data_IF_728777392851
#
_entry.id   IF_728777392851
#
_cell.length_a   1.000
_cell.length_b   1.000
_cell.length_c   1.000
_cell.angle_alpha   90.00
_cell.angle_beta   90.00
_cell.angle_gamma   90.00
#
_symmetry.space_group_name_H-M   'P 1'
#
loop_
_entity.id
_entity.type
_entity.pdbx_description
1 polymer ?
#
# COMPACT_ATOMS: atom_id res chain seq x y z
N UNK A 1 -5.44 -30.24 -0.14
CA UNK A 1 -4.00 -30.61 -1.27
C UNK A 1 -3.86 -29.27 -0.72
N UNK A 2 -2.35 -29.02 -0.16
CA UNK A 2 -2.38 -27.23 -0.20
C UNK A 2 -0.94 -27.47 -1.56
N UNK A 3 -0.96 -26.67 -2.18
CA UNK A 3 -0.08 -26.37 -3.56
C UNK A 3 0.95 -25.47 -3.24
N UNK A 4 2.21 -25.58 -3.49
CA UNK A 4 3.37 -25.00 -3.24
C UNK A 4 3.77 -24.03 -4.59
N UNK A 5 3.55 -22.83 -4.48
CA UNK A 5 4.14 -22.29 -5.70
C UNK A 5 5.01 -23.22 -6.40
N UNK A 6 5.79 -22.87 -7.69
CA UNK A 6 7.40 -23.30 -8.23
C UNK A 6 8.02 -22.15 -7.93
N UNK A 7 9.23 -22.52 -8.14
CA UNK A 7 10.17 -21.94 -7.61
C UNK A 7 10.66 -20.13 -8.89
N UNK A 8 10.02 -20.16 -9.73
CA UNK A 8 10.26 -19.46 -10.75
C UNK A 8 9.85 -17.63 -10.32
N UNK A 9 8.94 -17.78 -9.43
CA UNK A 9 8.51 -16.31 -8.67
C UNK A 9 9.42 -15.98 -8.26
N UNK A 10 10.78 -16.51 -7.74
CA UNK A 10 11.15 -15.79 -6.27
C UNK A 10 12.38 -14.91 -7.18
N UNK A 11 12.56 -15.36 -8.37
CA UNK A 11 13.84 -14.07 -9.22
C UNK A 11 12.71 -13.23 -10.45
N UNK A 12 11.58 -13.54 -10.25
CA UNK A 12 11.02 -12.58 -10.83
C UNK A 12 10.33 -11.25 -10.09
N UNK A 13 11.52 -10.07 -10.18
CA UNK A 13 10.75 -9.62 -9.41
C UNK A 13 10.12 -8.29 -9.71
N UNK A 14 9.63 -8.39 -11.00
CA UNK A 14 8.64 -6.81 -11.87
C UNK A 14 7.38 -7.81 -10.86
N UNK A 15 7.32 -9.44 -10.81
CA UNK A 15 5.70 -10.30 -10.82
C UNK A 15 5.99 -9.51 -8.91
N UNK A 16 6.87 -10.18 -8.27
CA UNK A 16 6.84 -9.64 -6.76
C UNK A 16 6.42 -7.99 -5.87
N UNK A 17 7.21 -7.08 -7.24
CA UNK A 17 7.00 -5.69 -7.14
C UNK A 17 5.44 -4.84 -7.09
N UNK A 18 4.80 -6.01 -8.32
CA UNK A 18 3.55 -5.27 -8.97
C UNK A 18 2.46 -6.16 -8.07
N UNK A 19 2.88 -7.14 -7.77
CA UNK A 19 2.22 -7.90 -6.44
C UNK A 19 2.01 -6.96 -4.66
N UNK A 20 3.04 -6.39 -4.46
CA UNK A 20 3.37 -5.31 -3.57
C UNK A 20 2.24 -4.00 -4.01
N UNK A 21 2.45 -3.55 -5.13
CA UNK A 21 1.77 -2.73 -5.37
C UNK A 21 0.21 -2.89 -5.64
N UNK A 22 -0.01 -4.22 -5.85
CA UNK A 22 -1.55 -4.41 -5.84
C UNK A 22 -1.92 -4.49 -4.78
N UNK A 23 -1.45 -4.83 -3.41
CA UNK A 23 -0.95 -4.98 -1.96
C UNK A 23 -1.50 -3.62 -0.93
N UNK A 24 -0.40 -2.54 -1.52
CA UNK A 24 -0.50 -1.35 -1.20
C UNK A 24 -1.97 -0.49 -1.28
N UNK A 25 -2.33 -0.91 -2.52
CA UNK A 25 -3.59 -0.19 -2.85
C UNK A 25 -4.98 -1.45 -2.60
N UNK A 26 -5.12 -2.37 -1.78
CA UNK A 26 -6.26 -3.69 -2.02
C UNK A 26 -6.22 -4.07 -0.56
N UNK A 27 -5.22 -3.49 0.74
CA UNK A 27 -5.37 -4.10 1.76
C UNK A 27 -6.58 -3.27 2.35
N UNK A 28 -6.90 -3.80 3.83
CA UNK A 28 -7.83 -2.77 5.03
C UNK A 28 -7.31 -1.90 6.13
N UNK A 29 -6.03 -1.84 6.20
CA UNK A 29 -5.53 -0.96 7.30
C UNK A 29 -6.12 0.08 7.48
N UNK A 30 -6.35 0.46 8.85
CA UNK A 30 -7.09 1.41 9.31
C UNK A 30 -6.01 2.02 10.28
N UNK A 31 -5.79 3.23 10.27
CA UNK A 31 -4.56 4.14 11.18
C UNK A 31 -5.16 4.24 12.76
N UNK A 32 -6.56 3.58 13.11
CA UNK A 32 -7.28 3.89 14.15
C UNK A 32 -6.50 2.59 15.18
N UNK A 33 -5.86 1.53 14.58
CA UNK A 33 -5.26 0.17 15.23
C UNK A 33 -4.02 0.28 15.11
N UNK A 34 -3.13 1.43 15.21
CA UNK A 34 -1.78 1.43 15.01
C UNK A 34 -0.92 2.32 13.76
N UNK A 35 0.12 2.94 14.17
CA UNK A 35 0.72 3.15 13.33
C UNK A 35 0.71 3.08 11.57
N UNK A 36 0.30 3.82 10.91
CA UNK A 36 0.33 2.92 9.53
C UNK A 36 1.46 3.40 8.52
N UNK A 37 2.35 1.90 8.93
CA UNK A 37 3.73 1.64 7.64
C UNK A 37 3.69 1.72 6.87
N UNK A 38 2.16 1.75 5.72
CA UNK A 38 2.14 0.92 4.31
C UNK A 38 1.71 2.55 3.21
N UNK A 39 2.14 3.75 3.83
CA UNK A 39 1.74 4.84 3.17
C UNK A 39 3.00 4.91 1.78
N UNK A 40 2.84 4.57 0.59
CA UNK A 40 3.94 4.68 0.10
C UNK A 40 4.17 5.51 -0.67
N UNK A 41 4.22 6.69 -0.09
CA UNK A 41 4.23 8.34 -0.36
C UNK A 41 5.05 8.93 0.90
N UNK A 42 5.88 10.32 0.08
CA UNK A 42 6.76 10.90 1.48
C UNK A 42 5.57 12.41 1.49
N UNK A 43 5.82 12.81 3.06
CA UNK A 43 5.03 14.08 2.69
C UNK A 43 4.86 15.16 1.69
N UNK A 44 6.03 15.16 1.39
CA UNK A 44 6.03 16.40 -0.03
C UNK A 44 5.22 15.78 -1.07
N UNK A 45 5.31 14.21 -1.66
CA UNK A 45 4.70 13.78 -2.67
C UNK A 45 3.51 14.24 -2.72
N UNK A 46 3.13 13.96 -1.92
CA UNK A 46 1.35 14.06 -1.54
C UNK A 46 0.30 15.72 -0.19
N UNK A 47 1.99 16.45 -0.86
CA UNK A 47 1.35 17.79 0.43
C UNK A 47 0.88 17.46 1.99
N UNK A 48 1.23 16.78 2.36
CA UNK A 48 0.56 16.49 3.62
C UNK A 48 1.43 17.18 4.72
N UNK A 49 0.13 18.00 6.02
CA UNK A 49 0.34 19.43 6.38
C UNK A 49 1.50 18.78 7.52
N UNK A 50 1.55 17.65 8.04
CA UNK A 50 2.02 16.99 9.03
C UNK A 50 3.07 15.77 8.62
N UNK A 51 3.83 15.50 9.45
CA UNK A 51 4.50 14.70 9.30
C UNK A 51 4.28 12.84 9.56
N UNK A 52 4.41 12.13 8.37
CA UNK A 52 3.96 10.74 8.79
C UNK A 52 4.91 10.35 10.17
N UNK A 53 4.01 9.71 10.74
CA UNK A 53 5.05 8.69 11.87
C UNK A 53 5.77 7.34 12.01
N UNK A 54 5.49 6.81 10.22
CA UNK A 54 6.50 6.14 9.47
C UNK A 54 6.75 6.08 7.89
N UNK A 55 7.94 6.54 7.71
CA UNK A 55 8.14 6.30 6.30
C UNK A 55 8.67 4.87 5.85
N UNK A 56 8.17 4.03 6.52
CA UNK A 56 9.07 2.96 6.32
C UNK A 56 8.99 2.19 4.58
N UNK A 57 7.50 1.97 4.25
CA UNK A 57 7.33 1.96 3.29
C UNK A 57 8.12 2.46 1.88
N UNK A 58 8.07 4.03 1.84
CA UNK A 58 8.60 4.89 1.21
C UNK A 58 10.34 4.55 1.30
N UNK A 59 10.86 4.36 2.18
CA UNK A 59 12.02 4.09 2.41
C UNK A 59 12.45 2.27 1.96
N UNK A 60 11.66 1.62 2.33
CA UNK A 60 11.11 0.19 1.71
C UNK A 60 11.43 0.12 0.24
N UNK A 61 10.35 0.90 -0.48
CA UNK A 61 10.28 1.13 -1.66
C UNK A 61 11.78 1.58 -2.86
N UNK A 62 12.44 2.48 -1.61
CA UNK A 62 13.97 3.40 -2.43
C UNK A 62 14.84 2.65 -2.12
N UNK A 63 14.49 1.20 -1.14
CA UNK A 63 15.80 0.19 -1.17
C UNK A 63 16.49 1.01 0.01
N UNK A 64 16.19 1.89 0.86
CA UNK A 64 16.82 2.27 1.91
C UNK A 64 16.11 1.29 3.32
N UNK A 65 17.35 0.22 3.31
CA UNK A 65 16.92 -0.52 4.65
C UNK A 65 17.85 0.38 5.61
N UNK A 66 17.05 0.80 6.70
CA UNK A 66 17.71 0.77 8.18
C UNK A 66 17.18 0.24 8.67
N UNK A 67 18.24 -0.80 9.68
CA UNK A 67 17.76 -1.64 10.31
C UNK A 67 17.21 -0.95 11.83
N UNK A 68 16.01 -1.45 12.25
CA UNK A 68 15.21 -0.44 13.24
C UNK A 68 15.93 -0.73 14.27
N UNK A 69 16.56 0.68 14.88
CA UNK A 69 17.25 0.87 15.82
C UNK A 69 16.30 -0.18 17.17
N UNK A 70 17.02 -0.98 17.81
CA UNK A 70 16.84 -1.94 18.89
C UNK A 70 15.29 -0.89 19.46
N UNK A 71 14.33 -1.33 19.32
CA UNK A 71 12.95 -1.18 20.36
C UNK A 71 12.49 -2.40 20.84
N UNK A 72 12.57 -2.32 22.22
CA UNK A 72 12.45 -4.25 22.78
C UNK A 72 11.05 -4.42 22.99
N UNK A 73 10.82 -5.46 21.42
CA UNK A 73 9.91 -5.50 21.57
C UNK A 73 9.87 -7.23 21.31
N UNK A 74 10.30 -8.05 22.36
CA UNK A 74 11.11 -9.29 22.32
C UNK A 74 9.51 -10.63 22.63
N UNK A 75 8.81 -10.47 21.25
CA UNK A 75 8.10 -11.64 20.85
C UNK A 75 7.99 -11.56 19.71
N UNK A 76 8.41 -11.84 18.40
CA UNK A 76 8.13 -12.59 17.22
C UNK A 76 9.24 -13.45 17.12
N UNK A 77 10.57 -13.47 17.74
CA UNK A 77 11.52 -14.38 17.08
C UNK A 77 11.18 -15.91 17.23
N UNK A 78 9.96 -16.08 17.32
CA UNK A 78 9.74 -17.83 17.10
C UNK A 78 9.32 -18.30 16.00
N UNK A 79 9.21 -17.59 14.98
CA UNK A 79 8.58 -18.43 14.30
C UNK A 79 8.90 -17.73 12.53
N UNK A 80 9.81 -17.22 12.72
CA UNK A 80 10.78 -17.19 11.35
C UNK A 80 12.36 -17.86 11.00
N UNK A 81 12.27 -18.12 10.11
CA UNK A 81 13.75 -18.76 9.66
C UNK A 81 14.49 -17.09 9.76
N UNK A 82 15.61 -17.00 10.34
CA UNK A 82 16.83 -16.80 9.83
C UNK A 82 16.92 -15.89 8.05
N UNK A 83 16.21 -15.64 7.21
CA UNK A 83 16.43 -15.14 6.52
C UNK A 83 17.66 -14.40 6.37
N UNK A 84 18.74 -13.89 6.75
CA UNK A 84 19.46 -12.87 6.36
C UNK A 84 19.14 -11.74 5.77
N UNK A 85 18.70 -10.91 6.33
CA UNK A 85 18.51 -9.38 5.77
C UNK A 85 19.76 -9.25 4.97
N UNK A 86 19.51 -9.26 3.55
CA UNK A 86 20.63 -8.81 3.29
C UNK A 86 21.63 -7.01 3.59
N UNK A 87 22.18 -7.28 4.60
CA UNK A 87 23.02 -5.80 4.95
C UNK A 87 23.97 -5.39 4.22
N UNK A 88 23.54 -5.50 3.09
CA UNK A 88 23.86 -4.87 1.62
C UNK A 88 23.09 -3.32 1.67
N UNK A 89 24.21 -2.21 1.98
CA UNK A 89 24.24 -0.88 1.43
C UNK A 89 24.32 -0.45 0.34
N UNK A 90 23.49 -1.67 -0.43
CA UNK A 90 23.43 -1.68 -1.82
C UNK A 90 21.77 -1.83 -2.23
N UNK A 91 21.07 -2.01 -1.29
CA UNK A 91 19.50 -2.53 -2.00
C UNK A 91 18.47 -1.19 -2.92
N UNK A 92 19.04 -1.55 -4.43
CA UNK A 92 18.63 -0.70 -5.50
C UNK A 92 17.55 -0.25 -5.18
N UNK A 93 16.24 0.64 -5.51
CA UNK A 93 14.83 1.00 -5.65
C UNK A 93 13.88 -0.41 -6.25
N UNK A 94 12.80 -0.69 -5.91
CA UNK A 94 11.96 -1.77 -6.59
C UNK A 94 11.87 -0.84 -7.84
N UNK A 95 11.80 -1.78 -8.73
CA UNK A 95 11.20 -1.58 -10.13
C UNK A 95 10.26 -2.68 -10.30
N UNK A 96 9.23 -0.88 -10.45
CA UNK A 96 7.90 -1.59 -10.96
C UNK A 96 7.48 -1.97 -12.13
N UNK A 97 6.23 -2.53 -13.22
CA UNK A 97 6.05 -2.15 -13.97
C UNK A 97 4.85 -1.03 -14.42
N UNK A 98 4.80 -0.93 -15.73
CA UNK A 98 4.05 0.27 -16.50
C UNK A 98 3.02 0.45 -15.67
N UNK A 99 1.99 -0.66 -15.35
CA UNK A 99 0.88 -0.87 -14.70
C UNK A 99 0.86 -0.35 -13.32
N UNK A 100 1.62 -1.01 -12.76
CA UNK A 100 1.37 -0.67 -11.24
C UNK A 100 2.45 0.78 -10.61
N UNK A 101 3.03 1.13 -11.39
CA UNK A 101 3.54 2.63 -12.14
C UNK A 101 2.45 3.91 -11.91
N UNK A 102 1.41 3.18 -13.03
CA UNK A 102 -0.49 3.56 -12.79
C UNK A 102 -1.06 3.48 -11.45
N UNK A 103 -0.97 2.76 -11.06
CA UNK A 103 -1.54 2.24 -9.50
C UNK A 103 -1.13 3.55 -8.55
N UNK A 104 0.54 3.91 -8.86
CA UNK A 104 1.12 4.70 -7.33
C UNK A 104 0.37 6.18 -7.93
N UNK A 105 0.68 6.42 -9.04
CA UNK A 105 0.03 7.76 -9.84
C UNK A 105 -1.18 8.37 -9.45
N UNK A 106 -2.25 7.16 -9.64
CA UNK A 106 -3.46 7.14 -9.26
C UNK A 106 -3.87 7.28 -7.84
N UNK A 107 -2.77 6.34 -7.08
CA UNK A 107 -2.77 6.44 -5.57
C UNK A 107 -2.57 7.57 -4.95
N UNK A 108 -1.42 8.42 -5.51
CA UNK A 108 -0.92 9.55 -5.29
C UNK A 108 -1.68 10.62 -5.36
N UNK A 109 -2.84 11.17 -6.13
CA UNK A 109 -3.57 11.96 -6.76
C UNK A 109 -4.82 11.75 -5.82
N UNK A 110 -5.17 10.66 -5.24
CA UNK A 110 -5.78 10.67 -4.18
C UNK A 110 -5.49 11.13 -3.20
N UNK A 111 -4.05 10.71 -2.32
CA UNK A 111 -3.64 11.26 -1.08
C UNK A 111 -4.07 12.66 -1.02
N UNK A 112 -2.86 12.98 -1.98
CA UNK A 112 -2.80 14.82 -2.15
C UNK A 112 -4.20 15.21 -2.01
N UNK A 113 -5.25 14.50 -2.91
CA UNK A 113 -6.57 15.23 -2.50
C UNK A 113 -6.98 15.22 -1.19
N UNK A 114 -6.75 14.30 -0.67
CA UNK A 114 -7.32 14.03 0.97
C UNK A 114 -6.59 15.13 1.54
N UNK A 115 -4.99 15.34 1.70
CA UNK A 115 -4.76 16.61 2.15
C UNK A 115 -5.11 17.71 2.01
N UNK A 116 -5.65 17.94 0.88
CA UNK A 116 -6.33 19.85 0.37
C UNK A 116 -7.34 19.86 1.54
N UNK A 117 -8.23 18.80 1.94
CA UNK A 117 -9.50 19.03 2.28
C UNK A 117 -9.48 19.97 3.47
N UNK A 118 -10.51 20.53 3.71
CA UNK A 118 -10.58 21.20 4.77
C UNK A 118 -11.32 20.51 6.02
N UNK A 119 -10.10 19.90 6.68
CA UNK A 119 -10.23 19.40 8.01
C UNK A 119 -11.21 20.51 8.83
N UNK A 120 -11.85 19.96 9.92
CA UNK A 120 -12.05 20.52 11.17
C UNK A 120 -10.64 20.65 12.13
N UNK A 121 -10.32 21.23 13.07
CA UNK A 121 -9.35 21.50 13.77
C UNK A 121 -9.53 20.29 14.53
N UNK A 122 -8.12 19.65 14.62
CA UNK A 122 -8.32 18.02 15.40
C UNK A 122 -8.99 16.89 14.95
N UNK A 123 -9.14 16.94 13.79
CA UNK A 123 -10.13 15.95 12.86
C UNK A 123 -8.86 15.36 11.72
N UNK A 124 -7.70 16.53 11.56
CA UNK A 124 -7.15 15.82 10.50
C UNK A 124 -6.21 14.47 10.96
N UNK A 125 -6.29 13.66 10.39
CA UNK A 125 -5.12 12.48 10.06
C UNK A 125 -4.27 12.54 8.99
N UNK A 126 -2.71 12.61 9.27
CA UNK A 126 -1.52 12.54 8.50
C UNK A 126 -1.47 11.49 7.75
N UNK A 127 -1.62 10.24 9.03
CA UNK A 127 -1.21 9.00 8.40
C UNK A 127 -2.51 8.01 8.30
N UNK A 128 -3.28 8.66 7.43
CA UNK A 128 -4.61 8.24 6.84
C UNK A 128 -4.09 7.30 5.92
N UNK A 129 -4.54 5.77 5.96
CA UNK A 129 -4.52 5.09 5.37
C UNK A 129 -5.95 5.15 3.59
N UNK A 130 -5.71 4.53 3.12
CA UNK A 130 -6.85 3.92 1.81
C UNK A 130 -8.01 3.78 2.07
N UNK A 131 -8.15 3.10 3.83
CA UNK A 131 -9.80 2.92 4.41
C UNK A 131 -9.76 4.34 4.68
N UNK A 132 -8.88 4.99 5.79
CA UNK A 132 -9.41 6.28 6.40
C UNK A 132 -9.62 7.05 5.35
N UNK A 133 -9.42 7.42 4.13
CA UNK A 133 -9.33 8.45 3.09
C UNK A 133 -10.75 8.11 2.29
N UNK A 134 -10.91 6.92 2.05
CA UNK A 134 -12.29 6.16 1.75
C UNK A 134 -13.61 6.35 3.02
N UNK A 135 -13.13 6.29 4.00
CA UNK A 135 -14.32 6.57 5.26
C UNK A 135 -14.49 8.17 5.32
N UNK A 136 -13.53 8.50 5.27
CA UNK A 136 -14.13 10.50 4.72
C UNK A 136 -14.57 11.01 4.22
N UNK A 137 -14.97 10.44 2.66
CA UNK A 137 -15.00 10.85 1.67
C UNK A 137 -16.46 10.15 1.28
N UNK A 138 -16.94 8.71 1.89
CA UNK A 138 -17.90 8.16 2.02
C UNK A 138 -18.61 7.98 2.81
N UNK A 139 -18.32 8.48 4.18
CA UNK A 139 -18.93 8.96 5.27
C UNK A 139 -19.30 6.84 6.25
N UNK A 140 -20.48 7.06 6.96
CA UNK A 140 -21.05 5.85 7.19
C UNK A 140 -22.64 5.97 7.34
N UNK A 141 -23.14 4.97 7.20
CA UNK A 141 -24.89 4.77 7.68
C UNK A 141 -25.46 4.95 8.69
N UNK A 142 -26.01 4.81 9.11
CA UNK A 142 -26.56 5.13 10.30
C UNK A 142 -26.65 3.58 10.99
N UNK A 143 -26.56 2.58 10.29
CA UNK A 143 -25.80 0.87 10.95
C UNK A 143 -24.53 1.04 11.14
N UNK A 144 -23.59 2.32 10.88
CA UNK A 144 -22.34 2.34 11.20
C UNK A 144 -21.29 1.50 10.08
N UNK A 145 -22.04 1.40 8.88
CA UNK A 145 -21.24 0.78 7.75
C UNK A 145 -20.77 1.72 6.66
N UNK A 146 -19.96 1.76 6.44
CA UNK A 146 -19.15 2.79 5.07
C UNK A 146 -20.10 2.71 3.97
N UNK A 147 -20.54 3.82 3.66
CA UNK A 147 -21.12 4.18 2.36
C UNK A 147 -20.46 3.66 1.13
N UNK A 148 -20.97 3.19 0.22
CA UNK A 148 -20.90 2.72 -1.02
C UNK A 148 -20.07 3.97 -1.97
N UNK A 149 -20.84 5.46 -2.12
CA UNK A 149 -20.62 6.30 -3.15
C UNK A 149 -20.14 7.23 -2.03
N UNK A 150 -19.32 8.39 -2.67
CA UNK A 150 -19.55 9.83 -1.85
C UNK A 150 -19.99 10.84 -2.82
N UNK A 151 -20.35 11.91 -2.02
CA UNK A 151 -21.29 13.30 -2.94
C UNK A 151 -20.08 14.07 -3.20
N UNK A 152 -19.02 13.40 -2.74
CA UNK A 152 -17.65 14.27 -4.13
C UNK A 152 -17.10 13.71 -5.22
N UNK A 153 -17.53 14.60 -6.14
CA UNK A 153 -17.49 14.34 -7.43
C UNK A 153 -15.63 14.05 -7.71
N UNK A 154 -15.00 15.00 -7.57
CA UNK A 154 -14.02 14.58 -7.63
C UNK A 154 -13.21 13.44 -7.08
N UNK A 155 -13.64 13.48 -5.63
CA UNK A 155 -13.21 11.84 -4.80
C UNK A 155 -13.44 10.68 -6.00
N UNK A 156 -14.59 10.88 -6.56
CA UNK A 156 -15.37 9.45 -6.95
C UNK A 156 -14.53 9.21 -8.32
N UNK A 157 -14.28 10.32 -9.20
CA UNK A 157 -13.49 10.28 -10.35
C UNK A 157 -12.07 9.60 -9.80
N UNK A 158 -11.40 10.15 -8.88
CA UNK A 158 -10.07 9.87 -8.38
C UNK A 158 -10.02 8.60 -7.97
N UNK A 159 -11.32 7.84 -7.00
CA UNK A 159 -11.17 6.25 -6.47
C UNK A 159 -11.67 5.75 -7.72
N UNK A 160 -12.32 6.05 -8.73
CA UNK A 160 -12.61 5.12 -10.04
C UNK A 160 -11.52 5.29 -10.53
N UNK A 161 -10.82 6.37 -10.58
CA UNK A 161 -9.32 6.21 -11.56
C UNK A 161 -8.55 4.62 -10.96
N UNK A 162 -8.42 5.04 -8.93
CA UNK A 162 -7.71 3.78 -8.81
C UNK A 162 -8.09 2.68 -8.75
N UNK A 163 -9.09 2.28 -9.01
CA UNK A 163 -10.06 1.35 -9.03
C UNK A 163 -9.51 0.21 -10.75
N UNK A 164 -9.70 0.87 -12.13
CA UNK A 164 -9.43 1.12 -12.96
C UNK A 164 -8.02 0.28 -13.58
N UNK A 165 -7.22 1.65 -12.44
CA UNK A 165 -5.65 0.97 -12.60
C UNK A 165 -5.27 -0.49 -11.93
N UNK A 166 -5.91 -0.92 -10.68
CA UNK A 166 -6.08 -1.53 -9.95
C UNK A 166 -6.24 -2.95 -10.90
N UNK A 167 -7.28 -2.83 -11.60
CA UNK A 167 -8.04 -3.92 -11.98
C UNK A 167 -7.36 -4.03 -13.72
N UNK A 168 -6.38 -3.02 -14.41
CA UNK A 168 -5.46 -3.60 -15.38
C UNK A 168 -4.10 -3.83 -14.67
N UNK A 169 -3.54 -3.50 -13.63
CA UNK A 169 -2.40 -4.34 -12.57
C UNK A 169 -2.67 -5.92 -12.22
N UNK A 170 -4.27 -6.44 -11.69
CA UNK A 170 -4.59 -7.25 -11.67
C UNK A 170 -4.49 -8.34 -12.54
N UNK A 171 -4.97 -7.87 -14.21
CA UNK A 171 -4.82 -8.88 -15.61
C UNK A 171 -3.33 -9.06 -15.84
N UNK A 172 -2.62 -8.26 -15.49
CA UNK A 172 -1.33 -8.49 -15.90
C UNK A 172 -1.01 -9.63 -14.67
N UNK A 173 -1.49 -9.58 -13.49
CA UNK A 173 -0.67 -10.31 -12.61
C UNK A 173 -1.12 -11.81 -12.92
N UNK A 174 -2.33 -11.89 -13.01
CA UNK A 174 -3.28 -13.06 -12.99
C UNK A 174 -2.55 -14.37 -13.85
N UNK A 175 -2.11 -14.31 -15.13
CA UNK A 175 -1.52 -14.97 -15.56
C UNK A 175 -0.10 -15.56 -15.01
N UNK A 176 0.70 -14.66 -14.48
CA UNK A 176 1.29 -15.04 -13.64
C UNK A 176 0.96 -16.27 -12.20
N UNK A 177 -0.26 -15.88 -12.04
CA UNK A 177 -0.41 -16.64 -10.66
C UNK A 177 -1.05 -18.18 -10.78
N UNK A 178 -1.25 -17.90 -12.34
CA UNK A 178 -1.33 -19.48 -12.85
C UNK A 178 -0.36 -19.94 -13.06
N UNK A 179 0.87 -19.43 -13.71
CA UNK A 179 2.19 -19.97 -14.67
C UNK A 179 2.91 -20.17 -13.41
N UNK A 180 2.90 -19.77 -11.68
CA UNK A 180 3.47 -20.17 -10.72
C UNK A 180 2.82 -20.86 -9.91
N UNK A 181 1.69 -21.77 -10.46
CA UNK A 181 0.85 -22.58 -9.69
C UNK A 181 0.87 -22.00 -8.20
N UNK A 182 0.70 -20.74 -7.95
CA UNK A 182 -0.11 -20.49 -6.63
C UNK A 182 -1.85 -20.58 -6.92
N UNK A 183 -2.61 -21.01 -8.32
CA UNK A 183 -3.97 -21.51 -8.40
C UNK A 183 -3.95 -22.62 -9.70
N UNK A 184 -4.52 -23.39 -9.68
CA UNK A 184 -4.97 -24.04 -10.75
C UNK A 184 -5.72 -23.79 -11.99
N UNK A 185 -5.58 -23.76 -12.85
CA UNK A 185 -5.99 -23.43 -14.43
C UNK A 185 -7.34 -24.21 -14.33
#
# INVERSE_FOLDING_TARGET
>A
QFLYPNKDWETDKEFQNDCLAFTLFSNNIQSKYGTNHWIPFTEQEVNAREKFESNFMTDFIKGKQKPPSQSGYMLSIVFEPEVPYNNNNNASPLEFSAAATAVFEAGRALWTYYHTQPFVTGTYNPNASLYDIREYFQGRNEAGKMNNKSSDETYNQLIGTLRERLKQLAQQIAPKVYLYRFLKS
#
